data_IF_079370706317
#
_entry.id   IF_079370706317
#
_cell.length_a   1.000
_cell.length_b   1.000
_cell.length_c   1.000
_cell.angle_alpha   90.00
_cell.angle_beta   90.00
_cell.angle_gamma   90.00
#
_symmetry.space_group_name_H-M   'P 1'
#
loop_
_entity.id
_entity.type
_entity.pdbx_description
1 polymer ?
#
# COMPACT_ATOMS: atom_id res chain seq x y z
N UNK A 1 19.65 -85.10 -11.97
CA UNK A 1 18.40 -84.90 -11.45
C UNK A 1 18.65 -83.30 -10.45
N UNK A 2 18.48 -82.00 -11.43
CA UNK A 2 18.67 -80.88 -10.31
C UNK A 2 17.26 -80.34 -9.69
N UNK A 3 17.18 -79.98 -8.45
CA UNK A 3 16.41 -79.38 -7.56
C UNK A 3 16.74 -77.94 -7.61
N UNK A 4 15.68 -77.33 -8.29
CA UNK A 4 15.36 -75.78 -8.37
C UNK A 4 15.36 -75.34 -6.93
N UNK A 5 15.89 -74.63 -6.46
CA UNK A 5 15.61 -73.77 -5.52
C UNK A 5 15.74 -72.53 -6.29
N UNK A 6 14.13 -71.54 -6.53
CA UNK A 6 14.32 -70.22 -6.31
C UNK A 6 13.71 -69.62 -5.58
N UNK A 7 14.73 -68.78 -5.41
CA UNK A 7 15.08 -67.73 -4.08
C UNK A 7 14.21 -66.67 -4.80
N UNK A 8 13.22 -66.43 -3.95
CA UNK A 8 12.44 -64.93 -4.09
C UNK A 8 13.59 -64.07 -3.90
N UNK A 9 13.64 -63.08 -4.75
CA UNK A 9 14.45 -61.67 -4.73
C UNK A 9 13.18 -60.46 -3.95
N UNK A 10 13.37 -60.82 -2.96
CA UNK A 10 12.87 -59.09 -1.86
C UNK A 10 13.43 -57.49 -2.25
N UNK A 11 12.89 -56.76 -3.26
CA UNK A 11 13.42 -55.95 -3.61
C UNK A 11 13.34 -54.62 -2.24
N UNK A 12 14.23 -54.73 -1.63
CA UNK A 12 14.72 -53.70 -0.55
C UNK A 12 14.89 -52.56 -1.51
N UNK A 13 14.53 -51.73 -1.99
CA UNK A 13 14.55 -50.55 -2.34
C UNK A 13 15.64 -49.57 -1.53
N UNK A 14 16.49 -49.74 -1.53
CA UNK A 14 17.72 -49.05 -0.54
C UNK A 14 17.21 -47.22 -0.57
N UNK A 15 16.32 -46.69 0.73
CA UNK A 15 16.67 -45.59 1.07
C UNK A 15 18.08 -45.20 1.15
N UNK A 16 19.16 -44.75 0.44
CA UNK A 16 20.16 -43.81 0.44
C UNK A 16 19.30 -42.76 1.16
N UNK A 17 19.88 -42.45 2.88
CA UNK A 17 19.64 -41.34 3.43
C UNK A 17 21.18 -40.50 2.74
N UNK A 18 20.34 -39.36 1.71
CA UNK A 18 20.91 -38.28 1.28
C UNK A 18 21.41 -37.31 2.39
N UNK A 19 22.32 -37.79 3.41
CA UNK A 19 23.30 -36.35 4.51
C UNK A 19 23.96 -35.45 3.06
N UNK A 20 23.58 -34.89 2.34
CA UNK A 20 24.22 -33.95 1.93
C UNK A 20 24.35 -32.61 3.08
N UNK A 21 25.71 -32.23 3.10
CA UNK A 21 26.46 -31.27 4.31
C UNK A 21 25.87 -29.98 3.66
N UNK A 22 24.73 -29.38 4.92
CA UNK A 22 24.13 -27.72 4.79
C UNK A 22 25.50 -26.96 4.46
N UNK A 23 25.73 -27.09 3.04
CA UNK A 23 26.64 -25.60 2.71
C UNK A 23 26.60 -25.02 1.36
N UNK A 24 25.19 -25.11 0.68
CA UNK A 24 24.72 -24.17 -0.17
C UNK A 24 24.07 -22.83 0.76
N UNK A 25 24.77 -21.90 0.53
CA UNK A 25 24.09 -20.69 1.66
C UNK A 25 23.02 -20.68 0.42
N UNK A 26 21.54 -20.45 0.05
CA UNK A 26 21.10 -20.15 -0.94
C UNK A 26 21.02 -18.47 -0.63
N UNK A 27 21.74 -17.71 -1.61
CA UNK A 27 22.23 -15.92 -1.55
C UNK A 27 20.27 -15.54 -2.14
N UNK A 28 19.62 -16.13 -2.67
CA UNK A 28 18.37 -15.50 -2.61
C UNK A 28 16.52 -15.96 -1.88
N UNK A 29 17.39 -16.73 -0.34
CA UNK A 29 16.21 -16.97 0.23
C UNK A 29 15.72 -18.08 0.10
N UNK A 30 14.61 -19.13 1.00
CA UNK A 30 14.13 -20.12 1.04
C UNK A 30 12.80 -19.82 0.39
N UNK A 31 12.26 -21.30 -0.75
CA UNK A 31 10.88 -21.79 -1.04
C UNK A 31 10.29 -22.46 -0.20
N UNK A 32 8.85 -22.08 0.18
CA UNK A 32 8.18 -23.23 0.62
C UNK A 32 6.93 -23.77 -0.44
N UNK A 33 6.61 -25.35 -0.70
CA UNK A 33 5.94 -25.85 -0.85
C UNK A 33 4.98 -26.49 -0.91
N UNK A 34 3.78 -27.50 -0.46
CA UNK A 34 3.57 -28.38 -0.29
C UNK A 34 3.82 -29.32 -1.78
N UNK A 35 4.31 -30.61 -0.95
CA UNK A 35 4.46 -31.45 -2.31
C UNK A 35 4.27 -33.03 -1.89
N UNK A 36 3.45 -33.63 -2.65
CA UNK A 36 2.78 -34.87 -1.80
C UNK A 36 2.18 -34.81 -0.97
N UNK A 37 1.96 -33.41 -0.86
CA UNK A 37 0.61 -33.70 0.93
C UNK A 37 1.86 -33.04 1.79
N UNK A 38 2.88 -32.93 1.58
CA UNK A 38 3.93 -32.25 2.63
C UNK A 38 4.47 -30.57 2.93
N UNK A 39 4.30 -30.29 3.67
CA UNK A 39 4.74 -28.39 3.38
C UNK A 39 6.58 -29.07 3.69
N UNK A 40 7.05 -28.56 2.66
CA UNK A 40 8.79 -28.72 2.43
C UNK A 40 9.13 -26.82 1.87
N UNK A 41 9.93 -27.03 2.27
CA UNK A 41 10.73 -25.78 2.47
C UNK A 41 12.31 -25.91 1.35
N UNK A 42 12.93 -25.47 0.80
CA UNK A 42 14.33 -25.53 -0.32
C UNK A 42 14.80 -24.49 -0.47
N UNK A 43 15.79 -24.74 -0.92
CA UNK A 43 17.03 -23.32 -1.38
C UNK A 43 16.61 -23.21 -3.06
N UNK A 44 16.38 -22.04 -3.40
CA UNK A 44 16.03 -21.53 -5.14
C UNK A 44 16.79 -22.37 -5.80
N UNK A 45 17.67 -22.71 -5.54
CA UNK A 45 18.60 -24.11 -6.38
C UNK A 45 18.32 -25.35 -6.38
N UNK A 46 17.36 -25.15 -5.80
CA UNK A 46 16.67 -27.02 -5.08
C UNK A 46 17.15 -28.00 -4.08
N UNK A 47 18.70 -27.18 -3.89
CA UNK A 47 18.91 -27.73 -2.61
C UNK A 47 18.08 -27.95 -1.45
N UNK A 48 19.06 -28.24 0.07
CA UNK A 48 18.55 -27.67 1.50
C UNK A 48 17.33 -28.05 1.26
N UNK A 49 16.25 -29.20 0.92
CA UNK A 49 15.09 -29.93 0.82
C UNK A 49 14.82 -30.08 2.12
N UNK A 50 13.87 -29.61 2.99
CA UNK A 50 13.80 -29.92 4.62
C UNK A 50 11.48 -29.88 4.55
N UNK A 51 10.99 -31.10 5.49
CA UNK A 51 10.21 -31.06 5.76
C UNK A 51 9.87 -29.80 6.60
N UNK A 52 8.69 -28.94 6.93
CA UNK A 52 8.21 -28.33 7.89
C UNK A 52 7.11 -29.01 8.96
N UNK A 53 6.79 -29.09 10.33
CA UNK A 53 6.29 -29.74 10.97
C UNK A 53 4.47 -29.38 10.93
N UNK A 54 4.06 -29.46 9.78
CA UNK A 54 2.62 -29.09 9.41
C UNK A 54 1.80 -30.09 9.25
N UNK A 55 0.95 -30.91 10.57
CA UNK A 55 0.06 -31.70 10.59
C UNK A 55 -0.93 -31.58 9.05
N UNK A 56 -1.37 -32.52 8.44
CA UNK A 56 -2.31 -32.12 7.21
C UNK A 56 -2.13 -31.47 6.12
N UNK A 57 -0.38 -31.72 6.16
CA UNK A 57 -0.23 -29.98 4.93
C UNK A 57 -0.72 -30.47 3.37
N UNK A 58 -1.13 -31.49 3.00
CA UNK A 58 -1.83 -31.63 1.72
C UNK A 58 -3.37 -30.67 1.73
N UNK A 59 -3.65 -30.86 2.78
CA UNK A 59 -5.05 -30.05 2.93
C UNK A 59 -4.77 -28.05 2.96
N UNK A 60 -3.31 -27.90 2.25
CA UNK A 60 -3.08 -26.21 2.32
C UNK A 60 -3.40 -25.90 0.79
N UNK A 61 -4.38 -25.30 0.71
CA UNK A 61 -4.45 -24.54 -0.49
C UNK A 61 -3.71 -23.61 -0.96
N UNK A 62 -3.26 -22.45 -0.28
CA UNK A 62 -2.91 -21.45 -0.28
C UNK A 62 -1.48 -21.52 1.06
N UNK A 63 -0.69 -20.42 0.23
CA UNK A 63 0.52 -20.08 1.58
C UNK A 63 0.84 -18.63 1.12
N UNK A 64 1.44 -18.01 1.98
CA UNK A 64 1.92 -16.59 2.12
C UNK A 64 2.65 -16.20 3.07
N UNK A 65 4.10 -15.95 3.30
CA UNK A 65 5.45 -15.86 3.94
C UNK A 65 4.70 -14.53 4.46
N UNK A 66 5.05 -14.17 5.63
CA UNK A 66 4.93 -12.83 6.39
C UNK A 66 6.26 -11.59 5.59
N UNK A 67 6.04 -10.36 5.50
CA UNK A 67 7.23 -9.66 4.61
C UNK A 67 8.28 -9.64 5.72
N UNK A 68 8.32 -10.15 6.72
CA UNK A 68 9.82 -10.58 7.54
C UNK A 68 10.15 -11.72 6.88
N UNK A 69 9.45 -12.35 6.72
CA UNK A 69 10.35 -13.96 6.26
C UNK A 69 10.13 -14.92 7.49
N UNK A 70 9.69 -14.77 8.76
CA UNK A 70 9.91 -15.35 10.00
C UNK A 70 8.58 -15.95 10.11
N UNK A 71 7.31 -15.85 9.34
CA UNK A 71 6.16 -16.67 9.90
C UNK A 71 6.02 -16.88 8.37
N UNK A 72 4.61 -17.97 8.07
CA UNK A 72 3.69 -18.47 6.95
C UNK A 72 3.07 -18.53 7.14
N UNK A 73 1.77 -17.76 6.89
CA UNK A 73 0.01 -17.70 6.52
C UNK A 73 -0.33 -19.29 5.77
N UNK A 74 -1.10 -20.00 6.09
CA UNK A 74 -1.61 -21.16 5.34
C UNK A 74 -3.11 -20.95 5.27
N UNK A 75 -3.82 -21.76 4.81
CA UNK A 75 -5.38 -22.16 4.67
C UNK A 75 -4.54 -23.79 5.08
N UNK A 76 -5.75 -24.53 6.19
CA UNK A 76 -6.05 -25.58 6.55
C UNK A 76 -7.49 -25.99 6.82
N UNK A 77 -7.86 -27.44 7.10
CA UNK A 77 -9.28 -27.26 7.39
C UNK A 77 -9.38 -26.50 8.60
N UNK A 78 -10.61 -26.03 8.49
CA UNK A 78 -11.15 -24.90 9.65
C UNK A 78 -10.88 -23.76 9.11
N UNK A 79 -9.72 -23.16 8.76
CA UNK A 79 -9.64 -21.68 8.95
C UNK A 79 -7.88 -21.49 8.23
N UNK A 80 -7.79 -20.42 8.44
CA UNK A 80 -6.15 -19.84 8.39
C UNK A 80 -5.10 -19.99 9.68
N UNK A 81 -4.01 -21.05 9.49
CA UNK A 81 -3.05 -21.05 10.40
C UNK A 81 -1.65 -20.09 9.99
N UNK A 82 -1.39 -20.07 11.34
CA UNK A 82 0.42 -19.33 10.83
C UNK A 82 1.63 -20.41 11.56
N UNK A 83 2.35 -20.63 10.60
CA UNK A 83 3.48 -21.25 11.61
C UNK A 83 4.71 -20.29 11.36
N UNK A 84 5.08 -20.04 12.59
CA UNK A 84 6.43 -19.64 13.31
C UNK A 84 7.66 -20.39 13.11
N UNK A 85 8.24 -19.55 12.13
CA UNK A 85 9.60 -20.59 11.49
C UNK A 85 10.60 -20.95 12.37
N UNK A 86 10.99 -19.95 13.55
CA UNK A 86 11.85 -20.05 14.26
C UNK A 86 11.59 -21.19 15.55
N UNK A 87 10.60 -21.17 15.98
CA UNK A 87 9.96 -21.66 17.05
C UNK A 87 9.57 -23.16 16.41
N UNK A 88 8.90 -23.55 15.35
CA UNK A 88 7.85 -24.29 14.62
C UNK A 88 6.58 -24.17 15.45
N UNK A 89 6.49 -23.23 16.09
CA UNK A 89 5.21 -23.30 16.47
C UNK A 89 3.88 -22.91 15.48
N UNK A 90 2.82 -23.51 15.45
CA UNK A 90 1.62 -23.36 14.71
C UNK A 90 0.60 -22.95 15.82
N UNK A 91 -0.55 -21.53 15.16
CA UNK A 91 -0.76 -20.87 15.59
C UNK A 91 -2.21 -20.55 14.69
N UNK A 92 -3.60 -21.31 15.23
CA UNK A 92 -4.68 -20.92 14.72
C UNK A 92 -5.32 -19.91 14.91
N UNK A 93 -5.12 -18.92 13.81
CA UNK A 93 -5.96 -17.69 13.90
C UNK A 93 -7.16 -17.32 13.60
N UNK A 94 -7.70 -18.07 12.65
CA UNK A 94 -9.38 -17.91 12.13
C UNK A 94 -9.90 -19.52 12.35
N UNK A 95 -11.24 -19.40 12.91
CA UNK A 95 -11.93 -20.38 12.94
C UNK A 95 -13.08 -20.35 11.56
N UNK A 96 -13.13 -20.63 10.60
CA UNK A 96 -13.97 -20.55 9.38
C UNK A 96 -13.33 -21.63 8.41
N UNK A 97 -14.16 -22.40 8.02
CA UNK A 97 -14.61 -23.05 6.62
C UNK A 97 -14.67 -23.10 5.32
N UNK A 98 -14.47 -21.20 4.96
CA UNK A 98 -14.27 -20.87 3.88
C UNK A 98 -13.64 -19.98 3.67
N UNK A 99 -12.79 -20.10 4.65
CA UNK A 99 -11.53 -18.87 4.79
C UNK A 99 -10.40 -19.24 3.76
N UNK A 100 -10.21 -18.31 3.12
CA UNK A 100 -8.96 -18.31 1.80
C UNK A 100 -8.36 -17.23 1.50
N UNK A 101 -7.50 -17.20 0.50
CA UNK A 101 -6.48 -16.06 0.43
C UNK A 101 -6.01 -15.21 1.43
N UNK A 102 -5.12 -15.36 2.36
CA UNK A 102 -4.52 -14.92 2.81
C UNK A 102 -3.38 -14.02 2.63
N UNK A 103 -3.51 -13.01 3.00
CA UNK A 103 -2.20 -12.23 2.60
C UNK A 103 -1.79 -11.20 3.76
N UNK A 104 -0.40 -11.19 3.89
CA UNK A 104 -0.10 -10.19 4.94
C UNK A 104 -0.10 -8.81 4.62
N UNK A 105 -1.05 -8.15 5.61
CA UNK A 105 -0.61 -6.23 6.01
C UNK A 105 0.97 -6.34 5.36
N UNK A 106 1.58 -5.15 5.37
CA UNK A 106 3.24 -4.97 4.81
C UNK A 106 4.08 -4.85 5.73
N UNK A 107 3.26 -4.10 7.25
CA UNK A 107 3.83 -4.20 9.10
C UNK A 107 4.27 -5.46 9.11
N UNK A 108 3.03 -6.63 8.63
CA UNK A 108 3.24 -8.00 9.02
C UNK A 108 2.45 -7.68 10.52
N UNK A 109 1.45 -7.09 10.92
CA UNK A 109 0.62 -6.63 12.09
C UNK A 109 -1.09 -7.34 11.58
N UNK A 110 -1.03 -7.65 10.88
CA UNK A 110 -2.50 -8.46 10.61
C UNK A 110 -2.17 -9.24 9.11
N UNK A 111 -2.86 -9.94 8.84
CA UNK A 111 -3.07 -10.77 7.58
C UNK A 111 -5.14 -10.19 7.24
N UNK A 112 -4.86 -10.30 5.44
CA UNK A 112 -6.10 -10.21 5.13
C UNK A 112 -7.19 -11.26 4.63
N UNK A 113 -7.99 -11.81 4.28
CA UNK A 113 -8.15 -12.78 3.97
C UNK A 113 -9.79 -13.18 3.68
N UNK A 114 -10.51 -13.70 2.56
CA UNK A 114 -11.76 -13.93 2.22
C UNK A 114 -12.30 -15.02 3.53
N UNK A 115 -14.08 -14.81 3.59
CA UNK A 115 -14.83 -15.92 4.15
C UNK A 115 -15.84 -15.58 2.97
N UNK A 116 -16.35 -16.69 1.91
CA UNK A 116 -17.03 -16.76 1.43
C UNK A 116 -16.81 -15.45 0.13
N UNK A 117 -17.96 -14.64 -0.08
CA UNK A 117 -17.93 -13.14 -0.77
C UNK A 117 -17.45 -11.86 0.27
N UNK A 118 -17.04 -11.74 1.59
CA UNK A 118 -16.47 -11.22 1.97
C UNK A 118 -14.90 -11.36 2.59
N UNK A 119 -14.92 -9.72 2.61
CA UNK A 119 -13.05 -9.84 3.02
C UNK A 119 -12.94 -9.50 4.43
N UNK A 120 -12.01 -9.48 5.14
CA UNK A 120 -11.60 -9.72 6.59
C UNK A 120 -10.41 -9.34 7.00
N UNK A 121 -9.81 -8.55 7.71
CA UNK A 121 -8.57 -8.20 8.33
C UNK A 121 -8.27 -9.14 9.91
N UNK A 122 -7.42 -9.39 10.22
CA UNK A 122 -7.40 -9.93 11.32
C UNK A 122 -5.68 -10.09 12.34
N UNK A 123 -5.78 -9.81 13.12
CA UNK A 123 -4.46 -9.94 13.91
C UNK A 123 -3.64 -11.53 14.11
N UNK A 124 -2.67 -11.66 13.70
CA UNK A 124 -1.92 -13.08 13.43
C UNK A 124 -1.49 -13.60 14.93
N UNK A 125 -2.86 -13.39 15.85
CA UNK A 125 -2.90 -14.03 17.28
C UNK A 125 -4.47 -14.75 17.73
N UNK A 126 -4.07 -16.27 17.84
CA UNK A 126 -5.50 -16.82 18.60
C UNK A 126 -6.25 -15.76 18.79
N UNK A 127 -7.88 -15.83 18.28
CA UNK A 127 -8.86 -15.60 18.48
C UNK A 127 -9.08 -14.03 18.58
N UNK A 128 -8.34 -13.53 17.88
CA UNK A 128 -8.11 -11.93 17.22
C UNK A 128 -9.92 -11.90 16.79
N UNK A 129 -10.75 -10.91 17.06
CA UNK A 129 -11.56 -9.88 16.29
C UNK A 129 -11.34 -10.22 14.82
N UNK A 130 -12.44 -9.97 14.51
CA UNK A 130 -12.61 -10.14 13.13
C UNK A 130 -13.11 -8.42 12.72
N UNK A 131 -12.14 -8.12 11.61
CA UNK A 131 -12.67 -6.50 11.43
C UNK A 131 -12.94 -6.46 9.59
N UNK A 132 -13.98 -6.39 9.85
CA UNK A 132 -14.86 -6.25 8.07
C UNK A 132 -14.78 -5.46 7.13
N UNK A 133 -13.70 -5.47 6.01
CA UNK A 133 -13.48 -4.98 5.05
C UNK A 133 -14.35 -4.80 3.92
N UNK A 134 -15.13 -3.74 4.17
CA UNK A 134 -16.61 -3.60 3.03
C UNK A 134 -16.13 -2.73 1.96
N UNK A 135 -15.55 -3.15 1.30
CA UNK A 135 -15.54 -2.49 -0.19
C UNK A 135 -16.73 -2.97 -0.99
N UNK A 136 -17.51 -1.71 -1.24
CA UNK A 136 -18.98 -1.87 -1.96
C UNK A 136 -18.18 -2.60 -3.14
N UNK A 137 -18.27 -3.74 -3.35
CA UNK A 137 -17.90 -4.88 -4.49
C UNK A 137 -18.85 -5.61 -4.78
N UNK A 138 -19.38 -4.97 -5.49
CA UNK A 138 -20.44 -5.58 -6.36
C UNK A 138 -19.99 -6.99 -6.50
N UNK A 139 -20.84 -8.28 -6.30
CA UNK A 139 -19.69 -9.50 -6.59
C UNK A 139 -19.68 -10.11 -7.56
N UNK A 140 -17.81 -9.99 -7.00
CA UNK A 140 -16.90 -10.40 -7.72
C UNK A 140 -15.34 -10.52 -8.05
N UNK A 141 -15.58 -10.37 -6.38
CA UNK A 141 -13.98 -10.77 -5.76
C UNK A 141 -13.33 -12.11 -5.58
N UNK A 142 -12.41 -12.81 -6.31
CA UNK A 142 -12.28 -13.47 -7.06
C UNK A 142 -10.81 -13.68 -6.39
N UNK A 143 -10.14 -12.73 -6.04
CA UNK A 143 -8.93 -12.54 -5.26
C UNK A 143 -7.98 -11.53 -4.64
N UNK A 144 -7.44 -11.45 -3.50
CA UNK A 144 -6.41 -10.68 -2.89
C UNK A 144 -5.11 -10.90 -2.78
N UNK A 145 -4.92 -9.50 -3.25
CA UNK A 145 -3.14 -9.81 -3.10
C UNK A 145 -2.77 -8.33 -2.08
N UNK A 146 -1.81 -8.41 -1.70
CA UNK A 146 -1.25 -7.11 -1.07
C UNK A 146 0.10 -6.71 -1.04
N UNK A 147 -0.72 -5.62 -1.92
CA UNK A 147 1.13 -4.42 -3.19
C UNK A 147 1.93 -3.96 -1.81
N UNK A 148 3.29 -4.12 -2.29
CA UNK A 148 3.99 -3.56 -1.23
C UNK A 148 3.99 -2.38 -0.88
N UNK A 149 4.76 -1.83 0.10
CA UNK A 149 4.35 -0.15 0.66
C UNK A 149 2.87 0.12 0.16
N UNK A 150 2.03 0.06 0.25
CA UNK A 150 0.54 0.21 0.89
C UNK A 150 0.08 -0.16 1.73
N UNK A 151 -0.76 0.52 2.63
CA UNK A 151 -1.64 -0.07 3.80
C UNK A 151 -2.26 -0.80 3.61
N UNK A 152 -2.61 -0.85 2.40
CA UNK A 152 -4.47 -1.66 1.81
C UNK A 152 -4.35 -3.06 1.00
N UNK A 153 -4.68 -3.77 0.69
CA UNK A 153 -4.49 -4.84 0.03
C UNK A 153 -5.33 -4.44 -1.22
N UNK A 154 -5.10 -5.26 -2.26
CA UNK A 154 -5.80 -5.05 -3.68
C UNK A 154 -6.36 -6.36 -3.84
N UNK A 155 -8.04 -5.79 -3.86
CA UNK A 155 -8.77 -7.15 -4.71
C UNK A 155 -8.83 -7.21 -5.89
N UNK A 156 -9.00 -8.46 -6.68
CA UNK A 156 -9.06 -8.17 -7.95
C UNK A 156 -10.61 -8.67 -8.25
N UNK A 157 -11.27 -7.88 -8.77
CA UNK A 157 -12.38 -7.41 -9.56
C UNK A 157 -13.03 -7.30 -10.91
N UNK A 158 -13.61 -8.89 -11.69
CA UNK A 158 -13.73 -8.94 -12.94
C UNK A 158 -12.30 -8.26 -13.82
N UNK A 159 -11.29 -8.99 -13.71
CA UNK A 159 -10.29 -8.45 -13.92
C UNK A 159 -9.10 -6.91 -13.31
N UNK A 160 -9.90 -6.68 -12.49
CA UNK A 160 -9.58 -5.17 -12.18
C UNK A 160 -8.95 -5.54 -10.80
N UNK A 161 -7.37 -4.71 -10.82
CA UNK A 161 -6.98 -4.55 -9.46
C UNK A 161 -7.26 -3.85 -8.63
N UNK A 162 -8.02 -3.37 -7.64
CA UNK A 162 -8.69 -2.09 -7.03
C UNK A 162 -7.56 -1.91 -6.23
N UNK A 163 -7.22 -0.75 -5.83
CA UNK A 163 -6.63 -0.24 -4.56
C UNK A 163 -6.66 1.48 -4.60
N UNK A 164 -7.12 1.85 -3.49
CA UNK A 164 -7.87 3.10 -2.65
C UNK A 164 -6.81 4.16 -3.64
N UNK A 165 -7.20 4.87 -4.85
CA UNK A 165 -6.88 5.80 -5.72
C UNK A 165 -6.01 5.46 -7.13
N UNK A 166 -5.70 3.94 -6.88
CA UNK A 166 -5.26 3.27 -8.43
C UNK A 166 -6.59 2.39 -8.57
N UNK A 167 -6.59 2.02 -9.46
CA UNK A 167 -7.15 1.16 -10.48
C UNK A 167 -6.24 0.85 -11.81
N UNK A 168 -5.56 -0.80 -11.75
CA UNK A 168 -4.67 -1.26 -12.78
C UNK A 168 -5.39 -2.47 -13.66
N UNK A 169 -5.90 -1.91 -14.92
CA UNK A 169 -6.51 -2.93 -15.80
C UNK A 169 -5.99 -4.07 -16.03
N UNK A 170 -5.78 -5.41 -15.15
CA UNK A 170 -5.47 -6.43 -16.03
C UNK A 170 -5.90 -6.72 -17.33
N UNK A 171 -5.46 -7.53 -18.16
CA UNK A 171 -6.34 -8.40 -19.30
C UNK A 171 -7.38 -9.21 -19.08
N UNK A 172 -8.38 -9.73 -19.70
CA UNK A 172 -9.45 -10.81 -19.19
C UNK A 172 -8.40 -11.90 -19.50
N UNK A 173 -9.13 -12.62 -18.23
CA UNK A 173 -8.75 -14.13 -18.16
C UNK A 173 -7.75 -14.34 -17.13
N UNK A 174 -6.98 -13.52 -16.49
CA UNK A 174 -6.31 -13.39 -15.44
C UNK A 174 -7.00 -14.98 -14.31
N UNK A 175 -6.15 -15.64 -13.90
CA UNK A 175 -6.20 -16.74 -13.25
C UNK A 175 -5.81 -16.92 -11.81
N UNK A 176 -6.27 -16.75 -10.66
CA UNK A 176 -5.78 -17.21 -9.48
C UNK A 176 -5.43 -15.84 -8.88
N UNK A 177 -4.41 -15.99 -7.81
CA UNK A 177 -3.83 -14.47 -7.36
C UNK A 177 -2.23 -14.18 -8.13
N UNK A 178 -2.90 -12.83 -8.50
CA UNK A 178 -1.95 -12.11 -8.86
C UNK A 178 -0.53 -11.79 -7.59
N UNK A 179 0.55 -11.48 -8.23
CA UNK A 179 1.92 -11.45 -7.36
C UNK A 179 2.44 -9.92 -7.69
N UNK A 180 2.56 -9.62 -6.36
CA UNK A 180 3.13 -7.74 -6.68
C UNK A 180 5.07 -8.12 -6.46
N UNK A 181 5.66 -7.63 -7.40
CA UNK A 181 7.06 -7.67 -7.26
C UNK A 181 7.54 -6.58 -5.77
N UNK A 182 8.10 -7.10 -5.48
CA UNK A 182 8.92 -6.22 -3.82
C UNK A 182 9.13 -5.07 -3.62
N UNK A 183 9.89 -4.63 -4.76
CA UNK A 183 10.35 -3.63 -5.74
C UNK A 183 9.33 -2.56 -6.32
N UNK A 184 7.82 -2.71 -6.22
CA UNK A 184 6.44 -2.08 -6.66
C UNK A 184 6.92 -1.80 -8.16
N UNK A 185 8.36 -2.90 -8.74
CA UNK A 185 7.70 -1.90 -10.57
C UNK A 185 6.77 -2.86 -11.18
N UNK A 186 6.25 -4.29 -10.77
CA UNK A 186 5.52 -5.09 -11.86
C UNK A 186 4.47 -5.67 -10.85
N UNK A 187 3.07 -6.41 -11.92
CA UNK A 187 2.38 -7.10 -11.19
C UNK A 187 2.58 -8.04 -11.99
N UNK A 188 2.50 -9.77 -11.73
CA UNK A 188 2.82 -11.21 -12.17
C UNK A 188 1.36 -11.78 -12.00
N UNK A 189 1.10 -12.38 -12.94
CA UNK A 189 -0.17 -13.16 -13.04
C UNK A 189 0.20 -14.55 -14.24
N UNK A 190 -0.68 -15.51 -13.66
CA UNK A 190 -1.07 -16.43 -14.62
C UNK A 190 -2.33 -15.98 -15.38
N UNK A 191 -2.45 -16.52 -16.72
CA UNK A 191 -3.45 -16.59 -17.45
C UNK A 191 -3.91 -17.22 -18.84
N UNK A 192 -4.41 -18.03 -19.56
CA UNK A 192 -4.35 -18.90 -20.85
C UNK A 192 -3.07 -18.67 -21.50
N UNK A 193 -1.92 -19.63 -21.53
CA UNK A 193 -0.40 -19.49 -21.97
C UNK A 193 0.54 -19.56 -21.39
N UNK A 194 0.66 -18.49 -19.91
CA UNK A 194 1.51 -18.81 -19.35
C UNK A 194 1.60 -17.70 -18.30
N UNK A 195 2.74 -17.40 -17.78
CA UNK A 195 3.06 -16.28 -16.61
C UNK A 195 2.96 -14.96 -18.30
N UNK A 196 2.42 -13.65 -17.27
CA UNK A 196 2.43 -12.48 -17.69
C UNK A 196 2.78 -11.65 -16.83
N UNK A 197 3.44 -10.45 -17.14
CA UNK A 197 3.69 -9.05 -15.57
C UNK A 197 3.32 -7.76 -16.78
N UNK A 198 2.71 -6.78 -15.63
CA UNK A 198 2.35 -5.54 -16.26
C UNK A 198 3.17 -4.96 -15.16
N UNK A 199 3.56 -3.70 -15.70
CA UNK A 199 4.38 -2.74 -15.24
C UNK A 199 2.94 -1.57 -13.79
N UNK A 200 3.38 -1.12 -12.22
CA UNK A 200 2.36 -1.11 -11.77
C UNK A 200 2.07 0.18 -12.03
N UNK A 201 2.61 1.44 -12.91
CA UNK A 201 2.72 2.14 -13.87
C UNK A 201 1.59 2.41 -14.47
N UNK A 202 1.09 1.01 -14.87
CA UNK A 202 0.20 0.84 -16.12
C UNK A 202 0.91 0.56 -17.48
N UNK A 203 0.66 0.03 -18.48
CA UNK A 203 1.29 -0.12 -19.75
C UNK A 203 1.22 -1.78 -20.25
N UNK A 204 1.77 -1.60 -21.25
CA UNK A 204 1.80 -3.34 -21.91
C UNK A 204 2.01 -4.45 -21.02
N UNK A 205 1.24 -5.04 -21.10
CA UNK A 205 1.69 -6.85 -20.71
C UNK A 205 2.78 -7.47 -21.42
N UNK A 206 3.56 -7.76 -20.92
CA UNK A 206 4.95 -8.42 -21.11
C UNK A 206 4.82 -9.71 -20.59
N UNK A 207 5.01 -10.76 -21.87
CA UNK A 207 4.76 -12.41 -21.69
C UNK A 207 6.40 -12.71 -20.96
N UNK A 208 6.12 -13.34 -19.74
CA UNK A 208 7.13 -13.67 -18.99
C UNK A 208 7.68 -15.38 -19.54
N UNK A 209 6.88 -16.51 -19.42
CA UNK A 209 6.39 -17.79 -19.28
C UNK A 209 5.89 -18.08 -20.10
N UNK A 210 6.00 -19.20 -21.31
CA UNK A 210 5.02 -20.33 -21.81
C UNK A 210 4.93 -21.25 -20.85
N UNK A 211 3.00 -22.15 -21.46
CA UNK A 211 2.89 -23.27 -21.06
C UNK A 211 1.97 -22.71 -19.73
N UNK A 212 1.79 -23.92 -18.90
CA UNK A 212 1.00 -24.18 -18.20
C UNK A 212 1.59 -23.80 -16.73
N UNK A 213 1.75 -22.56 -16.03
CA UNK A 213 1.57 -22.09 -15.26
C UNK A 213 0.90 -21.31 -14.04
N UNK A 214 0.81 -20.84 -12.87
CA UNK A 214 -0.04 -21.30 -11.86
C UNK A 214 0.75 -20.27 -10.50
N UNK A 215 -0.23 -19.74 -9.76
CA UNK A 215 0.28 -19.12 -8.11
C UNK A 215 1.49 -18.25 -8.39
N UNK A 216 2.07 -17.40 -9.55
CA UNK A 216 3.67 -16.89 -9.30
C UNK A 216 3.63 -16.41 -8.23
N UNK A 217 5.29 -16.10 -7.88
CA UNK A 217 5.62 -15.66 -6.38
C UNK A 217 7.10 -15.27 -6.86
N UNK A 218 7.37 -13.73 -6.59
CA UNK A 218 8.43 -13.10 -6.39
C UNK A 218 9.55 -13.72 -5.93
N UNK A 219 10.71 -13.38 -6.35
CA UNK A 219 11.40 -13.47 -5.29
C UNK A 219 12.06 -12.37 -4.71
N UNK A 220 12.76 -11.99 -3.52
CA UNK A 220 12.90 -11.09 -2.86
C UNK A 220 14.30 -10.07 -3.55
N UNK A 221 14.53 -10.24 -4.40
CA UNK A 221 15.59 -8.81 -5.08
C UNK A 221 14.56 -8.63 -6.38
N UNK A 222 13.42 -9.16 -6.49
CA UNK A 222 12.62 -8.87 -7.78
C UNK A 222 12.84 -9.57 -9.37
N UNK A 223 14.27 -10.04 -9.09
CA UNK A 223 14.64 -10.72 -10.24
C UNK A 223 14.43 -11.92 -10.96
N UNK A 224 13.47 -12.60 -10.33
CA UNK A 224 12.87 -14.09 -10.71
C UNK A 224 11.55 -14.29 -10.34
N UNK A 225 11.08 -15.26 -10.50
CA UNK A 225 9.48 -15.17 -10.08
C UNK A 225 9.54 -17.31 -10.15
N UNK A 226 9.15 -17.94 -8.49
CA UNK A 226 8.58 -19.13 -8.83
C UNK A 226 7.29 -19.48 -9.04
N UNK A 227 7.16 -20.71 -9.85
CA UNK A 227 5.80 -20.96 -9.89
C UNK A 227 5.36 -22.51 -9.62
N UNK A 228 4.20 -23.17 -9.79
CA UNK A 228 3.86 -24.57 -10.43
C UNK A 228 3.20 -24.57 -11.56
N UNK A 229 4.29 -25.41 -12.35
CA UNK A 229 3.65 -26.20 -13.49
C UNK A 229 3.15 -27.91 -13.52
N UNK A 230 2.20 -27.86 -13.23
CA UNK A 230 1.68 -29.26 -12.97
C UNK A 230 2.23 -29.80 -11.50
N UNK A 231 2.92 -31.31 -11.77
CA UNK A 231 4.00 -31.97 -10.45
C UNK A 231 5.06 -31.54 -10.52
N UNK A 232 5.72 -29.84 -11.24
CA UNK A 232 6.71 -29.38 -11.19
C UNK A 232 6.71 -28.19 -10.04
N UNK A 233 7.70 -27.73 -9.59
CA UNK A 233 8.11 -26.29 -9.32
C UNK A 233 9.03 -25.70 -10.16
N UNK A 234 8.59 -24.69 -10.42
CA UNK A 234 9.70 -24.09 -11.62
C UNK A 234 10.22 -22.61 -11.51
N UNK A 235 11.49 -22.46 -11.52
CA UNK A 235 11.78 -20.73 -11.57
C UNK A 235 12.19 -19.77 -13.17
N UNK A 236 11.57 -18.85 -13.31
CA UNK A 236 11.70 -18.09 -14.75
C UNK A 236 12.52 -17.23 -14.10
N UNK A 237 13.21 -16.29 -15.16
CA UNK A 237 13.77 -14.57 -14.97
C UNK A 237 12.74 -13.76 -14.61
N UNK A 238 12.53 -12.82 -14.11
CA UNK A 238 11.45 -11.41 -14.53
C UNK A 238 11.93 -10.93 -15.72
N UNK A 239 12.88 -11.12 -16.31
CA UNK A 239 12.80 -10.46 -17.68
C UNK A 239 12.71 -11.32 -18.45
N UNK A 240 11.49 -12.40 -18.44
CA UNK A 240 11.41 -13.67 -19.44
C UNK A 240 12.54 -14.92 -19.37
N UNK A 241 11.95 -15.69 -20.59
CA UNK A 241 12.98 -16.69 -20.71
C UNK A 241 13.13 -18.13 -20.52
N UNK A 242 13.49 -19.15 -20.71
CA UNK A 242 13.31 -20.64 -20.52
C UNK A 242 13.17 -20.75 -19.05
N UNK A 243 12.66 -21.24 -18.80
CA UNK A 243 12.75 -21.18 -16.77
C UNK A 243 13.46 -22.32 -16.50
N UNK A 244 13.90 -22.75 -15.44
CA UNK A 244 14.54 -23.90 -14.66
C UNK A 244 13.45 -24.91 -13.43
N UNK A 245 13.21 -26.26 -13.79
CA UNK A 245 12.91 -27.05 -12.85
C UNK A 245 14.01 -27.03 -11.34
N UNK A 246 13.07 -27.00 -10.37
CA UNK A 246 13.78 -27.38 -8.97
C UNK A 246 13.11 -28.44 -8.44
N UNK A 247 11.54 -28.62 -8.37
CA UNK A 247 11.42 -29.60 -8.04
C UNK A 247 10.82 -30.69 -9.12
N UNK A 248 11.53 -31.78 -9.11
CA UNK A 248 10.77 -32.85 -10.54
C UNK A 248 10.71 -34.04 -9.43
N UNK A 249 9.67 -34.97 -9.95
CA UNK A 249 9.68 -36.17 -9.48
C UNK A 249 8.08 -36.85 -8.57
N UNK A 250 7.42 -35.10 -8.19
CA UNK A 250 6.61 -35.59 -7.50
C UNK A 250 5.06 -35.68 -8.33
N UNK A 251 4.05 -36.16 -7.31
CA UNK A 251 2.93 -37.11 -8.10
C UNK A 251 2.10 -35.43 -7.76
N UNK A 252 2.17 -34.83 -7.16
CA UNK A 252 1.18 -33.67 -6.76
C UNK A 252 2.25 -32.29 -6.37
N UNK A 253 1.99 -31.37 -6.88
CA UNK A 253 2.73 -30.16 -6.52
C UNK A 253 1.27 -28.75 -6.47
N UNK A 254 1.09 -28.28 -4.95
CA UNK A 254 0.08 -27.58 -4.19
C UNK A 254 1.08 -26.02 -4.32
N UNK A 255 0.41 -24.97 -3.45
CA UNK A 255 0.71 -23.89 -3.69
C UNK A 255 2.51 -23.68 -3.32
N UNK A 256 3.11 -22.55 -3.93
CA UNK A 256 4.33 -21.96 -3.85
C UNK A 256 4.25 -20.69 -3.07
N UNK A 257 5.58 -20.31 -2.66
CA UNK A 257 6.03 -19.42 -1.85
C UNK A 257 7.65 -19.04 -1.66
N UNK A 258 8.11 -17.91 -2.48
CA UNK A 258 9.21 -17.11 -2.01
C UNK A 258 9.40 -17.00 -0.45
N UNK A 259 10.30 -16.81 0.61
CA UNK A 259 10.08 -16.46 1.38
C UNK A 259 11.13 -14.78 1.31
N UNK A 260 10.15 -13.73 1.66
CA UNK A 260 10.76 -12.25 1.23
C UNK A 260 12.04 -11.96 1.53
N UNK A 261 13.15 -12.69 1.91
CA UNK A 261 14.88 -12.41 2.76
C UNK A 261 15.42 -12.80 2.04
N UNK A 262 17.13 -12.52 1.95
CA UNK A 262 17.97 -13.14 1.40
C UNK A 262 18.77 -13.99 1.90
N UNK A 263 18.42 -14.72 3.10
CA UNK A 263 19.26 -15.41 4.30
C UNK A 263 18.43 -16.65 4.44
N UNK A 264 19.00 -17.91 4.46
CA UNK A 264 18.57 -19.07 4.91
C UNK A 264 18.53 -19.48 6.13
N UNK A 265 18.31 -19.07 6.68
CA UNK A 265 17.79 -19.38 8.81
C UNK A 265 16.19 -19.31 9.38
N UNK A 266 15.83 -19.32 10.14
CA UNK A 266 14.80 -19.56 11.22
C UNK A 266 14.54 -17.97 11.55
N UNK A 267 15.59 -17.51 11.67
CA UNK A 267 15.70 -15.69 11.82
C UNK A 267 15.81 -14.79 10.50
N UNK A 268 15.68 -14.76 9.71
CA UNK A 268 15.62 -14.08 8.41
C UNK A 268 15.25 -12.48 8.29
N UNK A 269 16.01 -11.51 8.02
CA UNK A 269 15.41 -10.53 7.84
C UNK A 269 14.97 -9.78 6.10
N UNK A 270 14.19 -9.43 6.26
CA UNK A 270 13.54 -9.30 4.66
C UNK A 270 14.32 -7.98 4.13
N UNK A 271 14.45 -8.10 2.77
CA UNK A 271 15.58 -7.42 2.26
C UNK A 271 14.49 -5.95 1.60
N UNK A 272 13.01 -6.04 2.09
CA UNK A 272 12.41 -4.84 2.03
C UNK A 272 12.61 -3.58 2.30
N UNK A 273 11.98 -2.60 1.39
CA UNK A 273 11.90 -1.18 2.16
C UNK A 273 11.10 -0.46 2.87
N UNK A 274 11.70 0.20 3.86
CA UNK A 274 10.55 0.62 4.82
C UNK A 274 9.27 1.25 4.19
N UNK A 275 8.21 1.14 4.90
CA UNK A 275 7.06 1.47 4.06
C UNK A 275 6.27 2.19 5.40
N UNK A 276 5.93 3.36 4.11
CA UNK A 276 5.36 5.05 4.95
C UNK A 276 3.58 4.52 4.84
N UNK A 277 3.10 5.10 5.87
CA UNK A 277 1.58 5.14 5.92
C UNK A 277 0.79 6.11 4.88
N UNK A 278 1.66 7.14 5.06
CA UNK A 278 1.63 8.44 4.36
C UNK A 278 2.47 8.49 3.36
N UNK A 279 2.55 9.21 2.08
CA UNK A 279 3.35 9.95 1.22
C UNK A 279 3.64 11.47 1.08
N UNK A 280 2.61 11.68 2.39
CA UNK A 280 2.87 13.61 2.18
C UNK A 280 2.06 14.18 3.61
N UNK A 281 2.58 15.08 3.89
CA UNK A 281 1.64 16.06 4.70
C UNK A 281 2.19 17.62 4.69
N UNK A 282 1.50 18.32 5.65
CA UNK A 282 1.58 19.62 5.40
C UNK A 282 1.71 20.03 6.72
N UNK A 283 2.36 21.37 6.92
CA UNK A 283 3.04 21.90 8.42
C UNK A 283 2.43 23.59 7.90
N UNK A 284 2.12 24.13 8.81
CA UNK A 284 1.39 25.89 8.76
C UNK A 284 3.24 26.75 9.97
N UNK A 285 3.36 27.78 9.73
CA UNK A 285 4.28 28.28 10.64
C UNK A 285 4.07 29.82 10.09
N UNK A 286 4.01 30.69 10.57
CA UNK A 286 4.27 32.46 10.71
C UNK A 286 5.95 32.60 10.24
N UNK A 287 6.40 33.59 9.47
CA UNK A 287 7.15 34.31 8.50
C UNK A 287 8.27 34.61 10.28
N UNK A 288 9.66 34.03 10.04
CA UNK A 288 10.77 34.15 11.12
C UNK A 288 10.37 32.91 12.34
N UNK A 289 9.04 32.31 12.14
CA UNK A 289 9.29 31.13 13.48
C UNK A 289 8.98 29.80 12.93
N UNK A 290 9.76 29.31 13.65
CA UNK A 290 9.93 27.78 13.82
C UNK A 290 9.03 26.92 13.65
N UNK A 291 9.23 26.06 12.98
CA UNK A 291 8.00 24.78 13.41
C UNK A 291 8.73 23.22 13.14
N UNK A 292 7.81 22.32 13.65
CA UNK A 292 8.37 21.05 13.58
C UNK A 292 7.43 20.44 12.82
N UNK A 293 8.23 19.82 11.74
CA UNK A 293 7.93 18.95 10.48
C UNK A 293 7.15 17.70 11.28
N UNK A 294 5.89 17.28 10.73
CA UNK A 294 5.61 15.87 10.83
C UNK A 294 6.44 14.97 10.54
N UNK A 295 7.28 13.90 10.84
CA UNK A 295 8.05 12.74 10.54
C UNK A 295 7.03 11.51 9.60
N UNK A 296 7.74 11.12 8.38
CA UNK A 296 7.39 10.01 7.99
C UNK A 296 6.98 8.76 8.65
N UNK A 297 5.37 8.46 8.63
CA UNK A 297 4.95 7.61 9.35
C UNK A 297 5.12 6.05 8.58
N UNK A 298 6.56 5.78 8.96
CA UNK A 298 7.13 4.65 8.08
C UNK A 298 6.91 3.40 9.24
N UNK A 299 7.38 2.15 8.74
CA UNK A 299 7.44 1.22 9.56
C UNK A 299 8.06 -0.13 8.58
N UNK A 300 9.23 -0.96 9.28
CA UNK A 300 10.27 -1.57 8.58
C UNK A 300 9.75 -3.09 8.65
N UNK A 301 9.10 -3.98 7.95
CA UNK A 301 8.77 -4.94 7.88
C UNK A 301 9.75 -6.19 8.77
N UNK A 302 11.03 -6.07 8.93
CA UNK A 302 12.04 -6.83 10.27
C UNK A 302 12.07 -6.34 11.04
N UNK A 303 11.73 -5.08 11.42
CA UNK A 303 11.44 -4.25 12.40
C UNK A 303 12.77 -3.80 12.79
N UNK A 304 13.64 -3.14 11.70
CA UNK A 304 14.64 -2.60 11.76
C UNK A 304 14.76 -1.53 12.36
N UNK A 305 15.65 -0.35 12.72
CA UNK A 305 15.72 0.98 13.10
C UNK A 305 15.96 2.10 12.03
N UNK A 306 15.12 2.82 11.70
CA UNK A 306 14.87 3.65 10.57
C UNK A 306 15.73 4.66 10.76
N UNK A 307 16.06 5.72 9.51
CA UNK A 307 17.29 6.74 9.76
C UNK A 307 16.48 7.51 8.90
N UNK A 308 16.32 8.64 9.38
CA UNK A 308 15.81 9.81 8.27
C UNK A 308 16.72 10.01 7.26
N UNK A 309 16.13 10.53 6.07
CA UNK A 309 17.01 10.85 4.74
C UNK A 309 16.65 12.26 4.37
N UNK A 310 17.34 13.28 3.96
CA UNK A 310 16.95 14.16 3.54
C UNK A 310 17.14 14.44 1.99
N UNK A 311 15.94 14.02 1.36
CA UNK A 311 16.02 14.08 -0.47
C UNK A 311 15.63 15.62 -0.84
N UNK A 312 15.37 16.41 -0.61
CA UNK A 312 15.32 17.30 -1.00
C UNK A 312 15.23 18.47 0.57
N UNK A 313 16.29 19.37 0.28
CA UNK A 313 16.25 20.26 1.24
C UNK A 313 15.41 21.58 0.78
N UNK A 314 14.50 22.44 1.67
CA UNK A 314 13.67 23.60 1.56
C UNK A 314 14.41 24.83 0.49
N UNK A 315 13.53 25.46 -0.49
CA UNK A 315 14.00 26.62 -1.18
C UNK A 315 14.06 27.85 -0.23
N UNK A 316 13.28 27.69 1.17
CA UNK A 316 13.12 29.34 1.50
C UNK A 316 12.99 29.25 3.04
N UNK A 317 13.90 28.33 3.23
CA UNK A 317 14.01 28.49 4.97
C UNK A 317 15.12 27.34 5.61
N UNK A 318 15.74 27.11 6.42
CA UNK A 318 16.62 26.05 6.89
C UNK A 318 15.81 25.04 7.74
N UNK A 319 16.76 23.88 7.81
CA UNK A 319 16.17 22.10 7.93
C UNK A 319 16.95 21.72 9.08
N UNK A 320 16.69 21.07 9.91
CA UNK A 320 17.64 20.67 10.95
C UNK A 320 17.06 19.56 11.65
N UNK A 321 17.32 18.40 11.13
CA UNK A 321 15.95 16.81 11.46
C UNK A 321 15.10 17.60 10.77
N UNK A 322 13.84 17.62 11.85
CA UNK A 322 12.72 17.94 11.19
C UNK A 322 12.48 19.51 12.12
N UNK A 323 13.12 20.09 12.54
CA UNK A 323 12.83 21.63 13.10
C UNK A 323 13.17 22.43 11.29
N UNK A 324 11.96 22.81 10.86
CA UNK A 324 11.98 23.88 9.85
C UNK A 324 12.27 25.48 10.27
N UNK A 325 13.05 26.25 9.83
CA UNK A 325 13.35 27.56 10.20
C UNK A 325 13.02 28.53 8.75
N UNK A 326 11.67 29.35 8.88
CA UNK A 326 11.66 29.98 7.71
C UNK A 326 12.85 30.95 6.93
N UNK A 327 13.05 31.27 6.14
CA UNK A 327 14.22 32.45 5.91
C UNK A 327 13.56 33.63 6.10
N UNK A 328 14.63 34.70 7.10
CA UNK A 328 13.92 35.71 7.61
C UNK A 328 12.73 37.04 6.35
N UNK A 329 11.95 36.82 6.91
CA UNK A 329 10.58 37.68 5.74
C UNK A 329 9.95 36.89 5.00
N UNK A 330 10.23 35.32 4.89
CA UNK A 330 9.31 34.25 4.22
C UNK A 330 8.56 34.65 3.96
N UNK A 331 7.50 34.54 3.12
CA UNK A 331 6.08 33.95 3.03
C UNK A 331 5.60 34.01 2.27
N UNK A 332 5.12 32.25 1.54
CA UNK A 332 4.77 32.17 0.65
C UNK A 332 4.08 30.32 1.09
N UNK A 333 4.88 29.09 0.30
CA UNK A 333 4.88 27.42 -0.16
C UNK A 333 6.12 27.27 -0.43
N UNK A 334 6.71 27.01 1.16
CA UNK A 334 7.94 25.80 0.83
C UNK A 334 7.98 24.47 0.82
N UNK A 335 8.68 23.64 0.31
CA UNK A 335 8.57 22.02 0.42
C UNK A 335 10.18 21.72 0.55
N UNK A 336 9.75 20.55 1.64
CA UNK A 336 10.99 19.32 1.78
C UNK A 336 10.25 18.20 1.42
N UNK A 337 11.52 17.21 0.85
CA UNK A 337 11.21 16.08 1.24
C UNK A 337 11.98 15.00 1.45
N UNK A 338 11.74 13.81 1.92
CA UNK A 338 12.40 12.85 2.96
C UNK A 338 12.50 11.84 2.48
N UNK A 339 13.54 10.60 2.82
CA UNK A 339 13.34 9.62 2.92
C UNK A 339 13.35 8.15 3.70
N UNK A 340 13.03 7.51 4.31
CA UNK A 340 13.56 6.68 5.23
C UNK A 340 14.50 5.25 5.17
N UNK A 341 15.33 5.24 5.30
CA UNK A 341 16.30 3.89 5.00
C UNK A 341 16.21 3.13 6.78
N UNK A 342 16.17 1.96 6.06
CA UNK A 342 16.87 0.52 7.01
C UNK A 342 18.13 -0.31 7.34
N UNK A 343 18.88 1.09 6.40
CA UNK A 343 20.24 0.61 6.33
C UNK A 343 20.59 -0.34 5.11
N UNK A 344 20.00 -0.94 4.53
CA UNK A 344 20.12 -1.96 3.51
C UNK A 344 19.08 -1.04 2.08
N UNK A 345 17.88 -0.10 2.04
CA UNK A 345 17.22 0.16 1.00
C UNK A 345 16.24 1.37 1.46
N UNK A 346 16.11 2.61 0.88
CA UNK A 346 15.38 3.17 0.99
C UNK A 346 14.10 3.46 1.05
N UNK A 347 12.82 4.24 1.51
CA UNK A 347 11.85 3.81 1.42
C UNK A 347 11.06 4.85 -0.21
N UNK A 348 10.09 5.00 -0.39
CA UNK A 348 9.84 6.10 -1.48
C UNK A 348 9.47 7.43 -0.62
N UNK A 349 9.45 8.48 -1.50
CA UNK A 349 9.75 9.76 -1.19
C UNK A 349 8.38 10.72 -0.72
N UNK A 350 8.51 10.88 0.87
CA UNK A 350 7.39 11.96 1.37
C UNK A 350 7.76 13.38 1.14
N UNK A 351 6.50 13.62 1.17
CA UNK A 351 6.79 15.17 1.03
C UNK A 351 6.01 15.95 1.82
N UNK A 352 6.14 17.00 2.35
CA UNK A 352 5.90 18.16 3.15
C UNK A 352 5.77 19.55 2.89
N UNK A 353 4.64 19.75 2.57
CA UNK A 353 3.98 21.20 1.73
C UNK A 353 4.38 22.15 3.55
N UNK A 354 5.25 23.23 3.18
CA UNK A 354 5.40 24.24 4.64
C UNK A 354 4.11 25.58 3.93
N UNK A 355 3.66 25.65 4.67
CA UNK A 355 2.79 27.24 4.57
C UNK A 355 3.22 28.12 5.46
N UNK A 356 4.16 29.08 5.16
CA UNK A 356 4.40 30.36 6.12
C UNK A 356 3.73 31.60 5.63
N UNK A 357 3.42 31.82 6.66
CA UNK A 357 1.93 33.13 6.47
C UNK A 357 2.87 34.29 6.96
N UNK A 358 2.55 35.27 6.34
CA UNK A 358 3.42 36.65 6.76
C UNK A 358 3.08 37.33 8.42
N UNK A 359 3.63 37.34 8.83
CA UNK A 359 3.80 37.87 10.50
C UNK A 359 2.66 39.19 10.30
N UNK A 360 1.77 39.07 11.23
CA UNK A 360 1.42 40.59 11.75
C UNK A 360 1.86 41.73 11.65
N UNK A 361 2.34 42.67 11.07
CA UNK A 361 3.04 43.87 11.53
C UNK A 361 2.00 44.60 12.54
N UNK A 362 2.51 44.10 14.08
CA UNK A 362 2.14 45.30 14.89
C UNK A 362 1.96 46.97 14.44
N UNK A 363 1.50 48.03 14.62
CA UNK A 363 1.59 49.29 14.51
C UNK A 363 2.38 49.98 15.43
N UNK A 364 3.62 50.27 15.05
CA UNK A 364 4.64 51.26 15.43
C UNK A 364 3.71 51.63 17.29
N UNK A 365 4.01 51.85 18.42
CA UNK A 365 3.90 52.31 19.39
C UNK A 365 3.34 53.94 19.14
N UNK A 366 2.39 54.24 19.02
CA UNK A 366 1.75 55.81 19.37
C UNK A 366 1.81 56.24 20.87
N UNK A 367 3.00 56.84 21.59
CA UNK A 367 2.72 57.31 22.45
C UNK A 367 1.71 57.48 23.36
N UNK A 368 1.19 57.26 24.33
CA UNK A 368 0.29 57.59 25.86
C UNK A 368 -1.36 57.29 24.42
N UNK A 369 -1.83 56.30 24.77
CA UNK A 369 -3.29 55.70 24.72
C UNK A 369 -3.22 54.34 25.44
N UNK A 370 -4.79 54.29 26.33
CA UNK A 370 -5.13 53.43 26.70
C UNK A 370 -5.14 52.24 26.49
N UNK A 371 -5.29 50.93 26.87
CA UNK A 371 -4.90 49.49 26.15
C UNK A 371 -5.75 49.59 25.11
N UNK A 372 -5.13 48.29 24.15
CA UNK A 372 -5.25 48.15 23.05
C UNK A 372 -6.92 47.53 23.20
N UNK A 373 -7.98 47.41 22.36
CA UNK A 373 -8.77 46.78 21.99
C UNK A 373 -8.20 46.05 21.35
N UNK A 374 -8.47 44.34 21.74
CA UNK A 374 -8.31 43.46 19.92
C UNK A 374 -8.67 43.80 18.87
N UNK A 375 -7.97 44.35 18.37
CA UNK A 375 -8.53 44.57 16.84
C UNK A 375 -8.34 43.14 16.18
N UNK A 376 -9.75 42.03 16.36
CA UNK A 376 -9.45 40.98 15.94
C UNK A 376 -9.34 41.25 14.13
N UNK A 377 -8.23 40.93 13.61
CA UNK A 377 -8.21 41.38 12.05
C UNK A 377 -9.44 40.22 11.14
N UNK A 378 -9.29 40.48 10.09
CA UNK A 378 -10.20 39.86 9.13
C UNK A 378 -10.25 38.39 9.04
N UNK A 379 -11.22 37.41 8.57
CA UNK A 379 -11.51 36.12 9.24
C UNK A 379 -10.62 35.24 8.54
N UNK A 380 -10.33 34.65 8.94
CA UNK A 380 -9.79 33.12 8.26
C UNK A 380 -11.33 32.14 7.76
N UNK A 381 -11.49 31.83 6.39
CA UNK A 381 -12.81 30.87 6.19
C UNK A 381 -11.67 29.17 5.50
N UNK A 382 -11.95 28.36 6.22
CA UNK A 382 -11.76 27.00 6.35
C UNK A 382 -12.48 26.09 5.82
N UNK A 383 -12.49 25.22 4.79
CA UNK A 383 -13.05 24.15 4.14
C UNK A 383 -12.32 22.73 5.06
N UNK A 384 -13.78 22.30 6.20
CA UNK A 384 -13.67 21.04 6.77
C UNK A 384 -13.20 19.59 6.04
N UNK A 385 -13.65 20.14 4.62
CA UNK A 385 -13.29 18.54 3.34
C UNK A 385 -13.23 19.68 2.24
N UNK A 386 -12.50 18.41 1.33
CA UNK A 386 -12.38 19.37 0.07
C UNK A 386 -13.38 19.12 -0.49
N UNK A 387 -14.13 20.25 -1.39
CA UNK A 387 -15.36 20.32 -2.17
C UNK A 387 -15.14 18.87 -3.34
N UNK A 388 -16.41 18.56 -3.77
CA UNK A 388 -16.27 17.88 -4.92
C UNK A 388 -17.47 18.76 -5.67
N UNK A 389 -17.34 18.64 -6.85
CA UNK A 389 -18.10 18.75 -8.02
C UNK A 389 -19.05 17.91 -8.37
N UNK A 390 -20.51 17.82 -8.10
CA UNK A 390 -21.01 16.82 -8.59
C UNK A 390 -21.44 16.55 -10.43
N UNK A 391 -22.36 15.93 -10.90
CA UNK A 391 -22.81 15.62 -12.35
C UNK A 391 -23.80 17.20 -12.86
N UNK A 392 -24.66 17.55 -11.39
CA UNK A 392 -25.47 18.45 -11.54
C UNK A 392 -24.60 19.66 -11.63
N UNK A 393 -23.35 19.99 -11.60
CA UNK A 393 -22.86 21.02 -11.33
C UNK A 393 -22.99 22.09 -9.84
N UNK A 394 -22.73 21.09 -8.85
CA UNK A 394 -23.26 21.78 -7.59
C UNK A 394 -21.97 21.04 -6.78
N UNK A 395 -21.62 21.68 -5.92
CA UNK A 395 -20.55 21.58 -4.93
C UNK A 395 -21.24 21.56 -3.56
N UNK A 396 -21.17 20.76 -2.47
CA UNK A 396 -21.56 20.47 -1.16
C UNK A 396 -20.31 21.04 -0.42
N UNK A 397 -20.03 22.14 0.35
CA UNK A 397 -18.77 23.08 0.74
C UNK A 397 -19.33 23.18 1.93
N UNK A 398 -18.46 22.28 3.05
CA UNK A 398 -18.79 22.94 4.62
C UNK A 398 -17.13 23.86 4.99
N UNK A 399 -17.63 24.86 5.47
CA UNK A 399 -16.59 25.76 5.52
C UNK A 399 -17.00 26.22 7.29
N UNK A 400 -15.76 26.66 7.62
CA UNK A 400 -15.82 27.31 9.43
C UNK A 400 -15.13 28.57 9.02
N UNK A 401 -15.17 29.96 10.29
CA UNK A 401 -14.65 30.96 10.31
C UNK A 401 -14.18 30.74 11.99
N UNK A 402 -12.67 31.41 12.02
CA UNK A 402 -12.25 31.08 13.26
C UNK A 402 -12.53 32.48 13.94
N UNK A 403 -13.26 33.54 13.52
CA UNK A 403 -14.35 34.12 14.39
C UNK A 403 -15.88 34.27 13.83
N UNK A 404 -16.49 35.44 14.32
CA UNK A 404 -17.71 35.78 14.01
C UNK A 404 -17.86 36.11 12.58
N UNK A 405 -17.65 35.84 11.72
CA UNK A 405 -18.02 36.39 10.26
C UNK A 405 -19.53 36.12 9.27
N UNK A 406 -19.30 37.11 8.40
CA UNK A 406 -20.05 37.16 7.36
C UNK A 406 -19.41 36.92 6.07
N UNK A 407 -19.82 35.98 5.08
CA UNK A 407 -19.01 35.28 4.37
C UNK A 407 -19.72 35.57 2.56
N UNK A 408 -19.29 36.18 1.60
CA UNK A 408 -19.71 36.09 0.27
C UNK A 408 -19.07 35.33 -0.68
N UNK A 409 -20.03 34.53 -0.97
CA UNK A 409 -18.86 33.13 -2.06
C UNK A 409 -19.38 32.67 -3.30
N UNK A 410 -18.96 32.17 -4.05
CA UNK A 410 -19.29 31.57 -5.10
C UNK A 410 -18.38 30.47 -5.71
N UNK A 411 -18.90 29.83 -6.65
CA UNK A 411 -17.79 28.68 -7.66
C UNK A 411 -17.33 29.13 -9.00
N UNK A 412 -16.61 29.04 -9.01
CA UNK A 412 -15.39 29.72 -10.38
C UNK A 412 -14.97 28.72 -10.91
N UNK A 413 -14.97 28.25 -12.24
CA UNK A 413 -14.64 27.23 -13.32
C UNK A 413 -13.54 27.88 -14.43
N UNK A 414 -12.42 27.37 -14.41
CA UNK A 414 -11.91 27.88 -15.30
C UNK A 414 -12.11 26.24 -16.76
N UNK A 415 -12.58 26.52 -17.77
CA UNK A 415 -12.51 25.75 -18.76
C UNK A 415 -11.05 25.09 -19.54
N UNK A 416 -10.68 24.22 -20.55
CA UNK A 416 -9.81 24.20 -21.17
C UNK A 416 -9.27 24.98 -22.33
N UNK A 417 -10.42 25.80 -22.80
CA UNK A 417 -10.34 27.07 -23.67
C UNK A 417 -10.03 28.04 -23.02
N UNK A 418 -9.72 27.79 -21.23
CA UNK A 418 -9.25 28.99 -21.00
C UNK A 418 -10.53 29.97 -20.77
N UNK A 419 -11.96 29.80 -21.10
CA UNK A 419 -12.78 30.77 -20.85
C UNK A 419 -13.57 30.75 -19.52
N UNK A 420 -13.93 31.61 -18.14
CA UNK A 420 -13.99 31.15 -17.22
C UNK A 420 -15.52 31.34 -17.26
N UNK A 421 -16.39 30.81 -15.72
CA UNK A 421 -17.60 30.77 -15.32
C UNK A 421 -18.36 30.58 -14.02
N UNK A 422 -18.60 31.73 -13.60
CA UNK A 422 -19.25 32.40 -12.25
C UNK A 422 -20.36 31.93 -11.70
N UNK A 423 -20.87 31.43 -10.46
CA UNK A 423 -22.07 31.18 -10.20
C UNK A 423 -22.67 31.73 -9.10
N UNK A 424 -23.96 31.99 -9.14
CA UNK A 424 -24.52 32.79 -7.86
C UNK A 424 -23.44 32.88 -6.92
N UNK A 425 -23.50 33.80 -6.18
CA UNK A 425 -22.89 34.39 -5.27
C UNK A 425 -23.99 34.09 -4.00
N UNK A 426 -23.43 33.49 -2.66
CA UNK A 426 -24.09 33.10 -1.54
C UNK A 426 -23.55 33.95 -0.60
N UNK A 427 -24.33 34.73 0.44
CA UNK A 427 -24.24 35.67 1.54
C UNK A 427 -24.74 34.86 2.80
N UNK A 428 -23.81 34.15 3.83
CA UNK A 428 -24.48 33.88 4.96
C UNK A 428 -23.29 34.06 6.31
N UNK A 429 -23.99 34.45 7.53
CA UNK A 429 -22.85 34.97 8.53
C UNK A 429 -22.80 33.44 9.32
N UNK A 430 -21.54 33.30 10.23
CA UNK A 430 -21.19 32.44 10.61
C UNK A 430 -20.74 32.69 12.02
N UNK A 431 -21.07 32.00 12.95
CA UNK A 431 -20.32 31.64 14.35
C UNK A 431 -18.96 31.36 14.48
N UNK A 432 -18.21 31.62 15.05
CA UNK A 432 -16.72 31.21 15.28
C UNK A 432 -16.66 29.89 15.63
N UNK A 433 -15.90 29.11 15.01
CA UNK A 433 -15.84 27.32 14.97
C UNK A 433 -17.19 26.39 14.46
N UNK A 434 -18.34 27.30 14.52
CA UNK A 434 -19.04 26.77 13.91
C UNK A 434 -19.35 26.08 12.38
N UNK A 435 -19.81 24.67 12.10
CA UNK A 435 -19.59 24.28 10.51
C UNK A 435 -21.12 24.78 9.91
N UNK A 436 -20.60 25.64 8.44
CA UNK A 436 -22.13 25.63 7.40
C UNK A 436 -21.73 25.09 6.41
N UNK A 437 -22.75 24.30 6.11
CA UNK A 437 -22.80 23.44 4.83
C UNK A 437 -23.66 24.79 3.88
N UNK A 438 -22.60 24.71 2.76
CA UNK A 438 -23.58 25.34 1.57
C UNK A 438 -23.73 24.64 0.54
N UNK A 439 -24.31 24.66 -0.39
CA UNK A 439 -24.54 24.52 -1.63
C UNK A 439 -23.99 25.31 -2.21
N UNK A 440 -22.98 25.21 -3.42
CA UNK A 440 -22.58 26.26 -4.63
C UNK A 440 -23.06 25.31 -5.53
N UNK A 441 -23.51 26.18 -6.88
CA UNK A 441 -23.70 25.87 -7.81
C UNK A 441 -23.17 26.93 -9.60
N UNK A 442 -22.73 26.20 -10.38
CA UNK A 442 -22.45 27.00 -11.76
C UNK A 442 -23.54 26.87 -12.31
N UNK A 443 -23.30 27.38 -13.44
CA UNK A 443 -24.75 28.14 -14.20
C UNK A 443 -24.76 27.01 -15.48
N UNK A 444 -25.62 27.19 -16.29
CA UNK A 444 -26.43 25.94 -17.02
C UNK A 444 -25.19 25.69 -18.13
N UNK A 445 -24.82 24.10 -18.47
CA UNK A 445 -23.72 23.78 -18.87
C UNK A 445 -22.91 24.16 -19.86
N UNK A 446 -21.44 24.69 -19.29
CA UNK A 446 -20.66 25.22 -20.51
C UNK A 446 -20.51 24.13 -21.24
N UNK A 447 -20.09 24.73 -22.75
CA UNK A 447 -19.94 24.00 -23.99
C UNK A 447 -18.20 24.02 -24.04
N UNK A 448 -17.51 22.59 -23.05
CA UNK A 448 -16.27 21.96 -22.95
C UNK A 448 -16.17 21.44 -21.41
N UNK A 449 -14.84 21.20 -21.72
CA UNK A 449 -14.21 20.45 -20.64
C UNK A 449 -13.74 21.34 -19.13
N UNK A 450 -14.28 21.40 -18.19
CA UNK A 450 -13.18 21.67 -16.47
C UNK A 450 -12.55 21.99 -16.73
N UNK A 451 -11.62 22.44 -16.38
CA UNK A 451 -10.33 22.15 -16.04
C UNK A 451 -9.90 22.43 -15.13
N UNK A 452 -10.51 23.47 -13.71
CA UNK A 452 -10.55 23.76 -12.78
C UNK A 452 -11.58 24.57 -12.20
N UNK A 453 -11.95 24.20 -10.65
CA UNK A 453 -12.80 24.75 -10.12
C UNK A 453 -12.46 25.52 -8.46
N UNK A 454 -13.36 26.70 -8.39
CA UNK A 454 -12.39 27.31 -6.72
C UNK A 454 -14.00 27.57 -6.41
N UNK A 455 -13.79 27.73 -4.99
CA UNK A 455 -14.73 28.57 -4.67
C UNK A 455 -14.35 29.71 -4.17
N UNK A 456 -14.62 31.26 -4.48
CA UNK A 456 -13.95 32.58 -4.85
C UNK A 456 -15.09 33.31 -4.18
N UNK A 457 -14.25 34.54 -2.90
CA UNK A 457 -15.34 35.35 -2.61
C UNK A 457 -14.71 36.11 -1.03
N UNK A 458 -15.69 36.59 -0.47
CA UNK A 458 -14.67 37.16 0.55
C UNK A 458 -15.73 37.03 1.94
N UNK A 459 -14.48 37.30 2.74
CA UNK A 459 -15.19 37.05 4.55
C UNK A 459 -14.99 38.40 5.22
N UNK A 460 -15.99 39.07 6.10
CA UNK A 460 -16.22 39.98 6.71
C UNK A 460 -16.54 39.77 8.38
N UNK A 461 -15.53 39.92 8.94
CA UNK A 461 -15.71 40.44 10.39
C UNK A 461 -16.85 41.31 10.76
N UNK A 462 -17.43 41.33 12.27
CA UNK A 462 -17.73 42.45 12.46
C UNK A 462 -17.71 44.06 12.73
N UNK A 463 -16.09 44.31 12.70
CA UNK A 463 -15.27 45.81 12.52
C UNK A 463 -15.26 45.47 11.25
N UNK A 464 -15.43 45.07 9.87
CA UNK A 464 -15.66 45.38 8.95
C UNK A 464 -14.55 44.95 7.73
N UNK A 465 -13.89 44.73 8.77
CA UNK A 465 -11.79 43.69 7.84
C UNK A 465 -12.42 42.93 7.35
N UNK A 466 -11.83 43.07 5.59
CA UNK A 466 -12.67 41.99 4.76
C UNK A 466 -11.54 41.18 4.60
N UNK A 467 -11.57 39.84 3.70
CA UNK A 467 -10.39 38.86 2.93
C UNK A 467 -10.97 38.29 2.30
N UNK A 468 -10.24 38.20 1.12
CA UNK A 468 -10.72 37.37 -0.19
C UNK A 468 -10.06 35.64 -0.13
N UNK A 469 -11.35 35.11 -0.16
CA UNK A 469 -10.78 33.48 -0.11
C UNK A 469 -10.70 33.19 -1.91
N UNK A 470 -9.93 32.10 -1.90
CA UNK A 470 -9.96 30.84 -3.32
C UNK A 470 -9.70 29.90 -2.35
N UNK A 471 -10.89 28.71 -2.68
CA UNK A 471 -10.45 26.97 -1.98
C UNK A 471 -10.53 26.52 -3.41
N UNK A 472 -9.80 25.13 -3.58
CA UNK A 472 -10.07 24.25 -4.58
C UNK A 472 -11.04 23.52 -4.86
N UNK A 473 -11.29 23.01 -5.71
CA UNK A 473 -12.80 21.86 -5.43
C UNK A 473 -12.50 20.85 -6.34
N UNK A 474 -12.72 19.90 -5.70
CA UNK A 474 -11.59 18.42 -6.84
C UNK A 474 -12.96 18.23 -7.57
N UNK A 475 -12.58 17.78 -8.73
CA UNK A 475 -13.76 17.93 -10.28
C UNK A 475 -13.47 15.96 -9.93
N UNK A 476 -15.00 15.59 -10.39
CA UNK A 476 -15.23 14.65 -10.54
C UNK A 476 -14.73 13.71 -11.94
N UNK A 477 -13.97 12.71 -11.63
CA UNK A 477 -13.15 12.02 -12.86
C UNK A 477 -13.70 11.56 -13.97
#
# INVERSE_FOLDING_TARGET
MRRSFRALACAACLFAAWFVPASAQAANGQLAAVVDGRLMAFNADGSGLRMLPVPDAGQITELAFSPGGNRLAFVKAGGIGVLELTTGRILGVTAGATDANPAWASDGGAIAFRRGVLTYRVAPTPGAALDPFLVDLLAGTTDIAWAPGLAAFAPVVAGLLVLPGVSLDLPPAVRGVPAWAPDNSAVAFARDGGLSSIPTAGGAVKPLVEGPAAAPRWSPDATALVYAAGAEVRIAAATGGTPRTVVTGAERVGPVDWQPCVAVTASCESVAAPRCSATSATATTQSDQPVDLPPPPCTDPAGRRLDLVVAKEPEHGTLTDLHYTPAAGYSGQDTVAYRVSNGVVESETYRVTIFVVPRPVAPAPLVGVRPPVLVQGAPFLSARATPRLDRKRTALVKLACDQDCSLAVHLTAKLRSKRMFTGPQVKRSLVASRVLTLRLRLPSKPRGKIKTVWVVGRVRNAAGDVRNVRLPVSLPR
#
